data_IF_365332743746
#
_entry.id   IF_365332743746
#
_cell.length_a   1.000
_cell.length_b   1.000
_cell.length_c   1.000
_cell.angle_alpha   90.00
_cell.angle_beta   90.00
_cell.angle_gamma   90.00
#
_symmetry.space_group_name_H-M   'P 1'
#
loop_
_entity.id
_entity.type
_entity.pdbx_description
1 polymer ?
#
# COMPACT_ATOMS: atom_id res chain seq x y z
N UNK A 1 5.92 -25.18 10.55
CA UNK A 1 6.79 -25.19 10.86
C UNK A 1 7.54 -24.26 10.17
N UNK A 2 7.58 -24.04 8.72
CA UNK A 2 8.68 -22.80 8.05
C UNK A 2 7.47 -21.90 8.23
N UNK A 3 6.06 -21.26 8.18
CA UNK A 3 5.74 -20.43 8.22
C UNK A 3 6.24 -19.46 9.84
N UNK A 4 5.96 -20.11 10.40
CA UNK A 4 6.31 -19.75 12.68
C UNK A 4 7.93 -19.39 12.13
N UNK A 5 8.55 -19.72 11.28
CA UNK A 5 10.08 -19.41 11.48
C UNK A 5 10.20 -18.37 10.86
N UNK A 6 9.68 -18.27 9.42
CA UNK A 6 10.00 -17.24 8.96
C UNK A 6 9.00 -15.48 9.45
N UNK A 7 7.86 -16.30 10.03
CA UNK A 7 7.28 -14.81 10.52
C UNK A 7 8.13 -14.20 12.03
N UNK A 8 8.74 -15.01 13.00
CA UNK A 8 9.91 -15.05 13.55
C UNK A 8 11.23 -14.44 13.01
N UNK A 9 11.72 -14.77 12.39
CA UNK A 9 12.57 -14.05 11.29
C UNK A 9 12.47 -12.55 11.02
N UNK A 10 11.62 -12.56 10.48
CA UNK A 10 10.61 -11.29 10.48
C UNK A 10 10.56 -10.62 11.37
N UNK A 11 10.58 -10.66 12.14
CA UNK A 11 10.20 -10.27 13.93
C UNK A 11 11.62 -10.06 14.45
N UNK A 12 12.68 -10.60 14.22
CA UNK A 12 14.07 -10.89 14.32
C UNK A 12 14.27 -9.43 13.42
N UNK A 13 14.50 -9.27 11.81
CA UNK A 13 14.80 -8.14 11.09
C UNK A 13 14.79 -6.79 11.66
N UNK A 14 13.23 -7.02 12.05
CA UNK A 14 12.53 -5.41 12.38
C UNK A 14 13.38 -4.91 13.33
N UNK A 15 13.37 -6.04 14.45
CA UNK A 15 14.22 -5.04 15.53
C UNK A 15 15.87 -4.59 15.40
N UNK A 16 16.74 -5.77 14.50
CA UNK A 16 17.56 -5.64 14.07
C UNK A 16 17.53 -4.06 13.70
N UNK A 17 16.58 -3.64 12.35
CA UNK A 17 16.41 -2.27 11.57
C UNK A 17 16.28 -1.12 12.30
N UNK A 18 15.05 -1.48 13.42
CA UNK A 18 15.09 -0.56 14.02
C UNK A 18 15.75 0.17 15.53
N UNK A 19 16.75 -0.76 15.74
CA UNK A 19 18.27 -0.27 16.68
C UNK A 19 18.92 0.48 15.49
N UNK A 20 19.06 0.12 14.02
CA UNK A 20 19.87 0.94 13.15
C UNK A 20 20.20 2.63 13.85
N UNK A 21 19.38 3.54 13.72
CA UNK A 21 19.88 4.79 14.48
C UNK A 21 20.56 4.88 15.58
N UNK A 22 20.21 3.64 16.66
CA UNK A 22 21.44 4.03 17.75
C UNK A 22 22.66 3.48 17.24
N UNK A 23 23.24 3.53 15.99
CA UNK A 23 24.63 3.16 15.94
C UNK A 23 25.39 4.67 15.76
N UNK A 24 24.70 5.48 15.43
CA UNK A 24 24.78 6.96 14.97
C UNK A 24 24.57 7.81 15.92
N UNK A 25 25.19 8.37 17.39
CA UNK A 25 24.77 9.46 18.17
C UNK A 25 25.75 10.23 17.99
N UNK A 26 25.58 11.58 18.01
CA UNK A 26 26.23 12.75 17.71
C UNK A 26 26.72 12.93 16.48
N UNK A 27 26.90 12.23 15.75
CA UNK A 27 27.55 11.63 13.97
C UNK A 27 28.77 10.83 14.71
N UNK A 28 28.65 9.82 15.92
CA UNK A 28 29.69 9.23 16.16
C UNK A 28 29.30 7.70 16.47
N UNK A 29 30.11 6.90 15.39
CA UNK A 29 29.69 5.54 15.39
C UNK A 29 29.63 4.85 16.78
N UNK A 30 28.93 4.40 17.14
CA UNK A 30 29.07 3.54 18.73
C UNK A 30 28.46 2.05 18.29
N UNK A 31 28.65 0.96 18.33
CA UNK A 31 28.55 -0.44 18.08
C UNK A 31 27.66 -0.85 19.73
N UNK A 32 28.24 0.26 21.15
CA UNK A 32 27.66 -0.36 22.54
C UNK A 32 26.08 0.21 22.47
N UNK A 33 25.89 1.18 21.87
CA UNK A 33 24.79 2.28 21.78
C UNK A 33 23.56 1.43 20.78
N UNK A 34 24.05 0.46 19.90
CA UNK A 34 23.55 -0.76 19.17
C UNK A 34 22.59 -1.64 19.91
N UNK A 35 23.77 -2.05 20.82
CA UNK A 35 23.75 -3.32 21.80
C UNK A 35 22.81 -3.21 22.95
N UNK A 36 22.69 -1.62 23.73
CA UNK A 36 22.33 -1.59 24.03
C UNK A 36 20.62 -1.31 23.90
N UNK A 37 20.58 -0.34 22.83
CA UNK A 37 19.38 -0.07 21.98
C UNK A 37 18.57 -1.48 21.79
N UNK A 38 19.10 -2.69 21.27
CA UNK A 38 18.76 -4.58 21.37
C UNK A 38 18.31 -4.54 22.59
N UNK A 39 18.64 -4.70 22.92
CA UNK A 39 18.30 -5.08 24.87
C UNK A 39 17.26 -4.08 25.33
N UNK A 40 17.86 -3.34 25.12
CA UNK A 40 16.33 -2.15 25.66
C UNK A 40 14.81 -2.51 25.08
N UNK A 41 14.96 -2.41 23.56
CA UNK A 41 14.00 -2.67 22.66
C UNK A 41 13.33 -4.08 22.84
N UNK A 42 14.04 -5.09 22.82
CA UNK A 42 13.38 -6.15 23.01
C UNK A 42 12.98 -6.79 24.31
N UNK A 43 13.45 -6.13 25.53
CA UNK A 43 12.09 -5.85 26.83
C UNK A 43 11.59 -4.95 26.76
N UNK A 44 11.20 -3.95 26.25
CA UNK A 44 9.86 -3.50 25.91
C UNK A 44 9.20 -4.23 25.38
N UNK A 45 9.11 -5.49 24.26
CA UNK A 45 8.19 -6.00 24.13
C UNK A 45 7.43 -6.74 24.83
N UNK A 46 7.84 -7.09 26.07
CA UNK A 46 7.34 -7.24 27.42
C UNK A 46 6.18 -6.60 28.14
N UNK A 47 6.71 -5.14 28.01
CA UNK A 47 6.18 -3.91 28.36
C UNK A 47 6.22 -2.74 27.69
N UNK A 48 5.07 -3.16 26.38
CA UNK A 48 4.92 -2.05 25.42
C UNK A 48 4.33 -1.08 26.00
N UNK A 49 3.26 -0.64 27.03
CA UNK A 49 2.64 0.40 27.86
C UNK A 49 4.00 1.08 28.58
N UNK A 50 4.88 0.91 28.61
CA UNK A 50 5.85 1.48 29.56
C UNK A 50 6.98 2.48 28.22
N UNK A 51 6.56 2.29 27.01
CA UNK A 51 6.91 2.80 25.96
C UNK A 51 6.84 4.49 25.91
N UNK A 52 7.77 5.09 26.39
CA UNK A 52 7.30 6.74 26.66
C UNK A 52 7.70 7.46 24.65
N UNK A 53 7.33 7.80 24.36
CA UNK A 53 8.60 8.74 23.09
C UNK A 53 8.63 10.96 23.23
N UNK A 54 9.55 10.91 23.02
CA UNK A 54 9.69 12.58 23.15
C UNK A 54 9.51 13.04 21.39
N UNK A 55 8.57 14.39 21.48
CA UNK A 55 8.35 15.40 20.49
C UNK A 55 9.49 16.11 20.50
N UNK A 56 10.42 15.24 19.24
CA UNK A 56 11.72 16.60 19.11
C UNK A 56 11.43 17.85 19.29
N UNK A 57 10.25 18.80 18.95
CA UNK A 57 9.81 20.17 18.75
C UNK A 57 9.50 20.87 20.28
N UNK A 58 8.47 19.98 20.73
CA UNK A 58 8.25 20.00 22.20
C UNK A 58 8.43 19.76 23.36
N UNK A 59 9.40 19.14 23.09
CA UNK A 59 10.28 18.10 24.11
C UNK A 59 9.79 17.62 25.15
N UNK A 60 8.08 17.04 24.82
CA UNK A 60 7.17 16.49 25.68
C UNK A 60 6.80 15.37 25.54
N UNK A 61 7.29 14.61 26.83
CA UNK A 61 7.36 13.25 26.70
C UNK A 61 5.98 12.48 27.40
N UNK A 62 5.50 11.82 26.25
CA UNK A 62 3.95 10.43 26.47
C UNK A 62 4.23 9.42 26.05
N UNK A 63 3.64 8.66 26.60
CA UNK A 63 3.36 7.59 26.49
C UNK A 63 3.16 7.37 25.24
N UNK A 64 3.60 5.95 24.41
CA UNK A 64 3.33 5.61 23.66
C UNK A 64 1.62 4.85 23.11
N UNK A 65 1.28 4.38 23.81
CA UNK A 65 -0.29 3.84 24.14
C UNK A 65 -0.86 5.12 24.79
N UNK A 66 -1.67 5.22 24.33
CA UNK A 66 -3.19 5.07 23.53
C UNK A 66 -2.62 6.14 22.14
N UNK A 67 -1.83 7.11 22.40
CA UNK A 67 -1.61 7.62 21.61
C UNK A 67 -1.73 7.43 20.09
N UNK A 68 -1.15 5.94 20.31
CA UNK A 68 -0.47 5.88 18.69
C UNK A 68 -1.58 4.62 17.76
N UNK A 69 -2.92 4.77 18.60
CA UNK A 69 -3.78 4.13 18.39
C UNK A 69 -4.59 4.70 16.74
N UNK A 70 -4.74 5.97 17.02
CA UNK A 70 -5.63 6.96 15.92
C UNK A 70 -4.48 7.16 14.60
N UNK A 71 -3.46 7.67 14.76
CA UNK A 71 -2.43 7.13 13.41
C UNK A 71 -2.34 5.82 12.99
N UNK A 72 -2.41 4.83 13.52
CA UNK A 72 -2.40 3.76 13.06
C UNK A 72 -3.75 3.37 12.46
N UNK A 73 -4.65 3.65 12.66
CA UNK A 73 -6.04 3.68 11.79
C UNK A 73 -5.52 4.48 10.77
N UNK A 74 -5.87 5.74 10.95
CA UNK A 74 -5.65 6.26 10.02
C UNK A 74 -4.67 5.82 8.79
N UNK A 75 -3.45 5.38 8.69
CA UNK A 75 -2.81 4.88 8.10
C UNK A 75 -3.47 3.74 7.14
N UNK A 76 -3.92 2.70 8.31
CA UNK A 76 -4.51 1.83 7.59
C UNK A 76 -5.91 1.69 6.97
N UNK A 77 -6.72 2.39 7.24
CA UNK A 77 -8.01 2.65 6.52
C UNK A 77 -7.35 3.50 5.20
N UNK A 78 -6.56 4.34 5.11
CA UNK A 78 -6.11 4.99 4.11
C UNK A 78 -5.52 4.11 2.86
N UNK A 79 -4.57 3.18 3.73
CA UNK A 79 -3.65 1.95 2.83
C UNK A 79 -5.14 1.13 2.27
N UNK A 80 -6.00 0.49 3.05
CA UNK A 80 -7.17 -0.59 2.42
C UNK A 80 -7.62 0.10 1.58
N UNK A 81 -8.22 1.53 1.62
CA UNK A 81 -9.66 1.76 1.18
C UNK A 81 -8.85 2.30 -0.36
N UNK A 82 -7.14 2.48 -0.42
CA UNK A 82 -6.48 2.95 -1.71
C UNK A 82 -6.49 1.87 -2.37
N UNK A 83 -6.40 0.57 -1.76
CA UNK A 83 -5.62 -0.85 -2.44
C UNK A 83 -7.69 -0.93 -2.73
N UNK A 84 -8.35 -1.09 -2.24
CA UNK A 84 -9.64 -1.58 -2.62
C UNK A 84 -10.55 -0.69 -3.64
N UNK A 85 -10.14 0.51 -4.09
CA UNK A 85 -10.56 1.50 -5.02
C UNK A 85 -9.60 1.46 -6.07
N UNK A 86 -8.50 0.92 -6.11
CA UNK A 86 -7.97 0.26 -6.93
C UNK A 86 -7.74 -0.78 -7.70
N UNK A 87 -8.23 -1.93 -6.64
CA UNK A 87 -8.95 -3.28 -7.45
C UNK A 87 -10.68 -3.26 -8.14
N UNK A 88 -11.41 -2.34 -7.37
CA UNK A 88 -12.17 -2.26 -8.53
C UNK A 88 -12.57 -1.39 -9.88
N UNK A 89 -11.58 -0.42 -9.18
CA UNK A 89 -11.89 0.35 -10.71
C UNK A 89 -10.96 -0.30 -11.70
N UNK A 90 -9.85 -1.11 -11.38
CA UNK A 90 -8.57 -1.82 -12.94
C UNK A 90 -9.32 -2.58 -12.87
N UNK A 91 -10.25 -3.62 -12.25
CA UNK A 91 -11.01 -4.58 -12.50
C UNK A 91 -12.34 -4.29 -13.97
N UNK A 92 -12.32 -3.03 -13.76
CA UNK A 92 -13.99 -2.21 -14.40
C UNK A 92 -13.57 -1.54 -15.96
N UNK A 93 -12.29 -1.13 -15.72
CA UNK A 93 -11.37 -0.55 -16.39
C UNK A 93 -10.65 -1.89 -17.64
N UNK A 94 -10.15 -2.72 -17.36
CA UNK A 94 -10.43 -3.72 -18.27
C UNK A 94 -11.18 -4.64 -19.01
N UNK A 95 -12.62 -4.27 -18.07
CA UNK A 95 -13.86 -4.54 -19.13
C UNK A 95 -13.53 -3.71 -20.27
N UNK A 96 -13.14 -2.11 -19.99
CA UNK A 96 -13.17 -1.37 -21.41
C UNK A 96 -12.79 -1.36 -22.09
N UNK A 97 -10.90 -2.22 -21.48
CA UNK A 97 -9.92 -2.88 -22.57
C UNK A 97 -10.45 -3.74 -23.11
N UNK A 98 -11.38 -4.22 -22.79
CA UNK A 98 -11.75 -5.80 -23.46
C UNK A 98 -12.97 -5.71 -24.51
N UNK A 99 -13.60 -4.98 -24.52
CA UNK A 99 -14.87 -4.22 -25.12
C UNK A 99 -14.57 -3.06 -26.22
N UNK A 100 -13.37 -2.56 -26.01
CA UNK A 100 -13.44 -1.51 -27.10
C UNK A 100 -11.72 -1.26 -27.55
N UNK A 101 -11.63 -1.91 -28.45
CA UNK A 101 -9.74 -1.87 -28.70
C UNK A 101 -9.57 -0.32 -29.25
N UNK A 102 -10.23 0.54 -29.55
CA UNK A 102 -10.13 2.04 -29.19
C UNK A 102 -9.31 2.37 -28.47
N UNK A 103 -9.82 2.12 -27.10
CA UNK A 103 -9.58 2.51 -25.99
C UNK A 103 -8.12 1.74 -25.39
N UNK A 104 -8.38 0.82 -25.75
CA UNK A 104 -7.23 -0.58 -25.51
C UNK A 104 -5.71 0.03 -26.11
N UNK A 105 -6.08 0.58 -27.56
CA UNK A 105 -4.73 1.13 -28.60
C UNK A 105 -4.10 2.28 -27.77
N UNK A 106 -5.16 3.33 -27.25
CA UNK A 106 -4.73 4.63 -26.74
C UNK A 106 -4.19 4.47 -24.74
N UNK A 107 -5.01 3.52 -24.46
CA UNK A 107 -4.51 2.79 -23.43
C UNK A 107 -2.86 2.90 -23.03
N UNK A 108 -2.85 1.68 -24.28
CA UNK A 108 -1.09 0.95 -24.48
C UNK A 108 -0.12 2.47 -24.51
N UNK A 109 -0.61 3.28 -25.25
CA UNK A 109 0.54 4.66 -25.43
C UNK A 109 0.90 5.26 -24.23
N UNK A 110 -0.87 5.78 -23.81
CA UNK A 110 -0.11 6.53 -22.72
C UNK A 110 0.28 6.05 -21.36
N UNK A 111 0.59 4.08 -21.26
CA UNK A 111 1.10 3.48 -20.36
C UNK A 111 2.73 3.49 -20.95
N UNK A 112 2.61 3.31 -22.08
CA UNK A 112 3.88 4.15 -22.12
C UNK A 112 4.94 4.73 -21.54
N UNK A 113 3.84 5.88 -21.06
CA UNK A 113 4.27 7.30 -20.97
C UNK A 113 4.62 7.23 -19.50
N UNK A 114 3.41 6.90 -18.65
CA UNK A 114 3.06 6.47 -17.27
C UNK A 114 4.02 5.64 -16.70
N UNK A 115 4.44 4.42 -17.64
CA UNK A 115 5.75 3.83 -17.18
C UNK A 115 6.63 4.32 -16.56
N UNK A 116 7.27 5.31 -17.49
CA UNK A 116 9.03 6.43 -17.47
C UNK A 116 8.37 6.92 -15.94
N UNK A 117 7.46 7.48 -15.80
CA UNK A 117 7.18 8.26 -14.37
C UNK A 117 7.32 7.89 -13.00
N UNK A 118 8.40 8.59 -12.20
CA UNK A 118 8.58 7.46 -11.29
C UNK A 118 7.15 7.56 -10.56
N UNK A 119 6.61 6.35 -9.50
CA UNK A 119 5.50 6.35 -8.67
C UNK A 119 5.65 8.16 -7.56
N UNK A 120 6.58 8.21 -7.51
CA UNK A 120 6.50 9.65 -6.15
C UNK A 120 5.77 10.69 -7.02
N UNK A 121 5.95 10.86 -7.66
CA UNK A 121 5.67 12.24 -8.49
C UNK A 121 4.24 12.26 -8.98
N UNK A 122 3.19 11.34 -8.42
CA UNK A 122 1.69 11.02 -8.91
C UNK A 122 1.45 12.32 -7.54
N UNK A 123 1.67 11.84 -6.42
CA UNK A 123 1.46 12.90 -5.57
C UNK A 123 1.21 14.32 -5.69
N UNK A 124 3.23 14.54 -5.52
CA UNK A 124 2.90 16.67 -6.11
C UNK A 124 2.19 16.43 -7.20
N UNK A 125 1.61 15.92 -8.47
CA UNK A 125 1.40 16.35 -9.53
C UNK A 125 0.10 16.34 -9.34
N UNK A 126 -0.83 15.42 -8.38
CA UNK A 126 -2.25 15.15 -7.79
C UNK A 126 -2.67 16.66 -7.07
N UNK A 127 -1.77 16.77 -6.03
CA UNK A 127 -2.17 18.23 -5.56
C UNK A 127 -1.66 19.47 -6.12
N UNK A 128 -0.70 19.54 -7.02
CA UNK A 128 -0.73 20.98 -7.90
C UNK A 128 -1.90 21.06 -8.89
N UNK A 129 -2.31 20.15 -9.33
CA UNK A 129 -3.34 19.68 -9.94
C UNK A 129 -5.12 20.48 -9.50
N UNK A 130 -5.15 20.46 -8.11
CA UNK A 130 -6.23 21.13 -7.39
C UNK A 130 -6.04 22.28 -6.70
N UNK A 131 -4.20 22.49 -6.78
CA UNK A 131 -4.34 23.78 -6.59
C UNK A 131 -4.31 24.68 -7.59
N UNK A 132 -3.87 24.13 -8.63
CA UNK A 132 -3.91 24.99 -10.09
C UNK A 132 -5.84 25.11 -10.12
N UNK A 133 -6.57 24.36 -10.37
CA UNK A 133 -7.61 24.11 -10.60
C UNK A 133 -8.28 25.28 -9.62
N UNK A 134 -8.24 25.34 -8.45
CA UNK A 134 -8.57 26.19 -7.42
C UNK A 134 -8.46 27.65 -7.75
N UNK A 135 -7.15 27.88 -8.25
CA UNK A 135 -6.76 29.00 -8.81
C UNK A 135 -7.50 29.21 -10.33
N UNK A 136 -8.22 28.64 -11.04
CA UNK A 136 -8.56 29.45 -12.33
C UNK A 136 -9.94 29.22 -11.78
N UNK A 137 -10.73 28.77 -11.14
CA UNK A 137 -12.20 28.53 -11.04
C UNK A 137 -12.60 29.09 -9.88
N UNK A 138 -11.74 29.44 -8.54
CA UNK A 138 -12.37 29.38 -6.98
C UNK A 138 -13.00 28.56 -6.58
N UNK A 139 -12.90 27.06 -7.24
CA UNK A 139 -13.64 26.10 -6.18
C UNK A 139 -12.80 25.12 -5.84
N UNK A 140 -12.40 24.70 -4.11
CA UNK A 140 -12.03 24.00 -3.59
C UNK A 140 -12.35 22.51 -3.76
N UNK A 141 -12.13 21.58 -4.87
CA UNK A 141 -12.14 20.40 -4.38
C UNK A 141 -12.15 18.88 -3.58
N UNK A 142 -11.08 19.34 -2.97
CA UNK A 142 -10.51 18.64 -2.08
C UNK A 142 -10.02 19.38 -1.14
N UNK A 143 -9.77 19.47 0.14
CA UNK A 143 -8.65 19.21 1.34
C UNK A 143 -7.43 18.75 0.92
N UNK A 144 -6.04 19.68 0.09
CA UNK A 144 -4.78 19.49 -0.10
C UNK A 144 -3.68 18.67 1.26
N UNK A 145 -4.45 19.34 2.40
CA UNK A 145 -3.41 18.64 3.70
C UNK A 145 -4.65 19.08 4.87
N UNK A 146 -4.01 17.89 5.98
CA UNK A 146 -4.96 18.10 7.13
C UNK A 146 -4.79 19.59 7.59
N UNK A 147 -5.95 19.66 8.28
CA UNK A 147 -5.81 20.84 9.50
C UNK A 147 -6.84 20.40 10.60
N UNK A 148 -6.36 21.13 12.15
CA UNK A 148 -7.08 21.16 13.02
C UNK A 148 -8.66 20.47 12.85
N UNK A 149 -9.24 21.41 12.27
CA UNK A 149 -10.57 21.37 11.82
C UNK A 149 -11.30 20.13 10.68
N UNK A 150 -10.42 20.41 9.90
CA UNK A 150 -10.82 19.13 8.95
C UNK A 150 -9.94 18.44 8.63
N UNK A 151 -10.39 16.94 8.81
CA UNK A 151 -9.52 15.50 8.24
C UNK A 151 -9.70 15.46 6.68
N UNK A 152 -8.35 16.09 5.59
CA UNK A 152 -8.53 15.21 4.56
C UNK A 152 -8.40 14.00 4.38
N UNK A 153 -9.29 12.83 3.64
CA UNK A 153 -8.99 11.22 4.01
C UNK A 153 -9.79 11.30 2.43
N UNK A 154 -10.48 11.87 2.04
CA UNK A 154 -10.79 11.45 0.52
C UNK A 154 -9.73 11.86 -0.64
N UNK A 155 -9.13 12.52 -0.39
CA UNK A 155 -8.33 12.70 -1.47
C UNK A 155 -7.10 12.37 -1.61
N UNK A 156 -6.86 11.90 -0.01
CA UNK A 156 -5.09 11.22 0.22
C UNK A 156 -5.66 9.56 -0.45
N UNK A 157 -6.54 8.83 0.02
CA UNK A 157 -7.16 7.87 -0.79
C UNK A 157 -7.17 8.06 -2.32
N UNK A 158 -7.95 8.82 -2.68
CA UNK A 158 -7.75 9.09 -4.47
C UNK A 158 -6.38 8.48 -4.71
N UNK A 159 -5.39 9.71 -4.30
CA UNK A 159 -3.79 10.29 -4.69
C UNK A 159 -3.53 8.81 -4.46
N UNK A 160 -3.68 7.91 -3.53
CA UNK A 160 -2.55 6.70 -3.34
C UNK A 160 -3.27 5.66 -4.21
N UNK A 161 -4.88 5.56 -4.25
CA UNK A 161 -5.02 4.72 -5.57
C UNK A 161 -4.15 4.41 -6.78
N UNK A 162 -3.84 5.61 -7.28
CA UNK A 162 -3.69 5.93 -8.41
C UNK A 162 -2.37 4.99 -8.61
N UNK A 163 -1.00 4.89 -7.63
CA UNK A 163 -0.02 3.72 -8.01
C UNK A 163 -0.56 2.68 -8.23
N UNK A 164 -1.10 1.39 -7.12
CA UNK A 164 -1.86 0.40 -7.23
C UNK A 164 -2.69 0.09 -8.73
N UNK A 165 -3.29 1.29 -8.84
CA UNK A 165 -4.49 0.94 -10.28
C UNK A 165 -3.59 1.12 -11.27
N UNK A 166 -2.31 2.09 -11.56
CA UNK A 166 -1.92 1.94 -12.73
C UNK A 166 -1.31 0.34 -13.20
N UNK A 167 -0.68 -0.25 -11.87
CA UNK A 167 0.11 -1.13 -11.66
C UNK A 167 -0.33 -2.34 -12.10
N UNK A 168 -2.34 -2.09 -11.72
CA UNK A 168 -2.94 -3.22 -11.25
C UNK A 168 -3.12 -3.43 -12.84
N UNK A 169 -3.83 -2.42 -13.90
CA UNK A 169 -3.93 -2.34 -14.50
C UNK A 169 -2.87 -2.69 -16.00
N UNK A 170 -1.66 -2.15 -15.64
CA UNK A 170 -0.98 -2.62 -17.11
C UNK A 170 -0.52 -3.87 -16.77
N UNK A 171 -0.80 -4.55 -15.33
CA UNK A 171 -0.22 -6.19 -15.22
C UNK A 171 -1.63 -6.64 -15.75
N UNK A 172 -3.07 -6.30 -15.55
CA UNK A 172 -4.44 -7.13 -15.63
C UNK A 172 -4.53 -7.34 -16.98
N UNK A 173 -4.04 -5.82 -18.27
CA UNK A 173 -4.11 -6.14 -19.59
C UNK A 173 -3.37 -7.05 -20.31
N UNK A 174 -1.84 -7.58 -20.12
CA UNK A 174 -1.38 -8.31 -20.54
C UNK A 174 -1.61 -9.92 -20.05
N UNK A 175 -2.25 -10.14 -19.23
CA UNK A 175 -3.01 -11.07 -18.87
C UNK A 175 -4.32 -11.81 -19.72
N UNK A 176 -5.45 -9.93 -19.82
CA UNK A 176 -6.43 -10.04 -20.90
C UNK A 176 -5.95 -10.36 -22.05
N UNK A 177 -5.14 -10.75 -22.90
CA UNK A 177 -4.68 -10.78 -24.17
C UNK A 177 -4.86 -12.03 -24.11
N UNK A 178 -3.76 -12.81 -23.39
CA UNK A 178 -3.82 -14.30 -22.97
C UNK A 178 -5.43 -15.27 -22.98
N UNK A 179 -5.77 -14.32 -21.93
CA UNK A 179 -6.62 -14.99 -21.63
C UNK A 179 -8.13 -14.93 -22.86
N UNK A 180 -8.45 -13.76 -23.16
CA UNK A 180 -9.17 -13.37 -24.22
C UNK A 180 -8.85 -14.23 -25.69
N UNK A 181 -7.59 -14.96 -25.73
CA UNK A 181 -7.28 -15.81 -26.97
C UNK A 181 -7.38 -16.99 -26.72
N UNK A 182 -7.73 -17.44 -25.17
CA UNK A 182 -8.12 -19.15 -25.10
C UNK A 182 -8.82 -20.01 -25.53
N UNK A 183 -8.42 -21.15 -26.51
CA UNK A 183 -9.78 -22.10 -26.53
C UNK A 183 -10.75 -21.84 -26.43
N UNK A 184 -11.30 -22.15 -24.56
CA UNK A 184 -12.41 -22.13 -24.52
C UNK A 184 -13.23 -20.56 -24.45
N UNK A 185 -12.59 -19.84 -24.50
CA UNK A 185 -12.84 -18.35 -24.39
C UNK A 185 -14.04 -18.39 -26.42
N UNK A 186 -13.02 -18.47 -26.89
CA UNK A 186 -13.55 -18.65 -28.71
C UNK A 186 -14.58 -19.67 -28.64
N UNK A 187 -14.63 -20.83 -28.09
CA UNK A 187 -15.88 -22.00 -27.95
C UNK A 187 -16.71 -21.35 -27.59
N UNK A 188 -16.62 -20.58 -26.47
CA UNK A 188 -17.91 -19.74 -25.92
C UNK A 188 -18.77 -18.39 -26.87
N UNK A 189 -17.74 -17.80 -27.21
CA UNK A 189 -18.03 -17.11 -28.45
C UNK A 189 -19.11 -17.72 -29.85
N UNK A 190 -18.57 -19.12 -30.22
CA UNK A 190 -19.35 -19.65 -30.97
C UNK A 190 -20.68 -19.99 -30.62
N UNK A 191 -21.36 -20.28 -29.52
CA UNK A 191 -22.05 -20.78 -28.51
C UNK A 191 -23.21 -19.41 -28.00
N UNK A 192 -22.74 -18.36 -28.84
CA UNK A 192 -23.39 -17.03 -28.92
C UNK A 192 -23.61 -16.04 -27.97
N UNK A 193 -22.56 -15.79 -27.13
CA UNK A 193 -22.68 -15.45 -25.74
C UNK A 193 -21.81 -14.10 -25.86
N UNK A 194 -22.42 -13.43 -25.37
CA UNK A 194 -22.36 -11.86 -25.46
C UNK A 194 -20.73 -11.60 -24.90
N UNK A 195 -20.32 -10.40 -25.32
CA UNK A 195 -18.87 -9.96 -24.47
C UNK A 195 -18.95 -9.67 -23.43
N UNK A 196 -20.31 -9.23 -23.18
CA UNK A 196 -20.72 -9.05 -21.60
C UNK A 196 -20.48 -10.04 -20.69
N UNK A 197 -21.07 -11.35 -20.89
CA UNK A 197 -20.99 -12.39 -20.48
C UNK A 197 -19.86 -13.33 -20.73
N UNK A 198 -19.35 -13.48 -21.46
CA UNK A 198 -17.72 -13.76 -21.30
C UNK A 198 -17.01 -13.03 -20.70
N UNK A 199 -16.87 -11.53 -20.89
CA UNK A 199 -16.35 -10.98 -19.65
C UNK A 199 -16.45 -11.81 -17.94
N UNK A 200 -17.71 -11.30 -17.87
CA UNK A 200 -18.19 -11.88 -16.49
C UNK A 200 -18.16 -13.18 -16.04
N UNK A 201 -18.68 -14.22 -17.27
CA UNK A 201 -18.58 -15.79 -16.45
C UNK A 201 -17.23 -16.06 -16.87
N UNK A 202 -16.09 -15.54 -17.32
CA UNK A 202 -15.20 -16.60 -17.79
C UNK A 202 -13.88 -16.01 -17.36
N UNK A 203 -13.57 -13.99 -18.15
CA UNK A 203 -12.55 -14.31 -18.35
C UNK A 203 -11.95 -13.17 -16.85
N UNK A 204 -13.05 -12.21 -15.88
CA UNK A 204 -13.10 -12.01 -14.79
C UNK A 204 -12.57 -12.80 -13.90
N UNK A 205 -12.41 -14.15 -13.87
CA UNK A 205 -12.37 -14.97 -13.15
C UNK A 205 -10.81 -15.66 -12.95
N UNK A 206 -10.49 -15.16 -13.94
CA UNK A 206 -8.99 -15.33 -14.02
C UNK A 206 -7.61 -14.21 -13.87
N UNK A 207 -8.66 -12.74 -14.47
CA UNK A 207 -7.98 -11.88 -14.01
C UNK A 207 -8.17 -11.84 -12.56
N UNK A 208 -8.77 -11.44 -11.77
CA UNK A 208 -9.49 -11.67 -10.26
C UNK A 208 -8.20 -13.05 -9.38
N UNK A 209 -7.99 -13.64 -10.20
CA UNK A 209 -6.94 -14.86 -9.76
C UNK A 209 -5.45 -14.31 -9.87
N UNK A 210 -5.59 -14.21 -10.89
CA UNK A 210 -3.90 -12.84 -11.32
C UNK A 210 -4.10 -11.94 -10.61
N UNK A 211 -4.89 -11.12 -10.14
CA UNK A 211 -4.64 -9.89 -9.32
C UNK A 211 -3.92 -10.51 -8.17
N UNK A 212 -5.13 -11.28 -7.22
CA UNK A 212 -4.55 -12.17 -6.41
C UNK A 212 -3.19 -12.51 -6.24
N UNK A 213 -2.84 -13.03 -7.25
CA UNK A 213 -1.12 -13.77 -7.07
C UNK A 213 -0.37 -12.48 -6.97
N UNK A 214 -0.19 -11.35 -7.88
CA UNK A 214 0.14 -10.14 -7.90
C UNK A 214 -0.03 -9.15 -6.33
N UNK A 215 -1.11 -9.70 -5.91
CA UNK A 215 -1.39 -8.78 -4.80
C UNK A 215 -0.32 -7.93 -3.48
N UNK A 216 0.64 -9.26 -3.34
CA UNK A 216 1.63 -9.12 -2.67
C UNK A 216 2.60 -7.81 -3.46
N UNK A 217 3.11 -7.68 -4.07
CA UNK A 217 3.79 -6.91 -5.09
C UNK A 217 2.89 -5.42 -5.48
N UNK A 218 1.75 -5.54 -5.42
CA UNK A 218 0.60 -4.09 -5.46
C UNK A 218 0.67 -3.34 -4.00
N UNK A 219 0.73 -4.24 -2.90
CA UNK A 219 0.37 -3.72 -1.53
C UNK A 219 1.90 -3.11 -1.13
N UNK A 220 2.90 -3.75 -1.61
CA UNK A 220 4.11 -3.44 -0.80
C UNK A 220 4.60 -2.08 -2.05
N UNK A 221 4.16 -1.60 -3.08
CA UNK A 221 4.31 -0.38 -3.80
C UNK A 221 3.65 0.51 -3.42
N UNK A 222 2.45 0.41 -3.10
CA UNK A 222 1.54 1.16 -2.37
C UNK A 222 1.85 1.66 -0.84
N UNK A 223 2.21 0.64 -0.23
CA UNK A 223 3.04 0.85 1.59
C UNK A 223 3.96 2.00 1.06
N UNK A 224 5.00 1.34 0.30
CA UNK A 224 5.82 2.29 -0.02
C UNK A 224 5.59 3.85 -0.24
N UNK A 225 4.53 4.21 -1.25
CA UNK A 225 4.34 5.51 -1.67
C UNK A 225 3.67 6.06 -0.58
N UNK A 226 2.62 5.26 0.47
CA UNK A 226 1.65 5.88 1.62
C UNK A 226 2.42 6.70 2.92
N UNK A 227 3.76 6.15 2.69
CA UNK A 227 4.88 6.89 4.13
C UNK A 227 5.63 8.38 3.49
N UNK A 228 5.52 8.55 2.20
CA UNK A 228 5.58 9.80 1.41
C UNK A 228 4.45 10.48 1.62
N UNK A 229 3.18 9.74 0.88
CA UNK A 229 1.66 10.57 1.07
C UNK A 229 1.46 11.05 2.27
N UNK A 230 1.98 10.40 3.58
CA UNK A 230 1.17 10.96 5.26
C UNK A 230 2.36 12.26 5.31
N UNK A 231 3.46 12.18 4.82
CA UNK A 231 3.94 13.10 5.16
C UNK A 231 3.76 15.05 3.98
N UNK A 232 3.26 14.13 2.79
CA UNK A 232 3.38 15.30 1.81
C UNK A 232 2.09 16.03 2.42
N UNK A 233 0.68 15.02 2.80
CA UNK A 233 -0.61 15.59 3.60
C UNK A 233 -0.79 16.60 4.81
N UNK A 234 0.03 16.32 5.19
CA UNK A 234 0.87 16.90 6.80
C UNK A 234 -0.42 15.89 7.48
N UNK A 235 -0.47 14.70 7.48
CA UNK A 235 -1.26 13.44 7.84
C UNK A 235 -0.71 13.14 9.14
N UNK A 236 -1.45 13.40 10.25
CA UNK A 236 -1.20 11.96 11.17
C UNK A 236 -1.22 11.08 11.13
N UNK A 237 -0.34 10.20 10.64
CA UNK A 237 0.01 9.05 9.92
C UNK A 237 1.28 8.20 11.44
N UNK A 238 1.03 7.17 10.51
CA UNK A 238 2.48 5.85 11.31
C UNK A 238 3.90 6.72 10.87
N UNK A 239 3.94 7.29 9.38
CA UNK A 239 5.31 7.83 9.17
C UNK A 239 5.99 9.09 9.66
N UNK A 240 4.79 9.63 10.60
CA UNK A 240 5.44 10.98 11.92
C UNK A 240 6.41 10.34 13.01
N UNK A 241 5.76 8.79 13.36
CA UNK A 241 6.82 7.90 14.39
C UNK A 241 7.57 7.20 13.76
N UNK A 242 7.89 7.13 12.39
CA UNK A 242 9.17 6.96 11.91
C UNK A 242 10.28 8.22 11.47
N UNK A 243 9.57 8.74 11.53
CA UNK A 243 10.65 10.60 10.75
C UNK A 243 10.81 11.36 12.23
N UNK A 244 10.07 11.65 13.11
CA UNK A 244 9.56 12.60 14.20
C UNK A 244 9.70 11.93 15.39
N UNK A 245 9.72 10.85 15.61
CA UNK A 245 9.86 10.03 16.80
C UNK A 245 10.43 8.84 17.12
N UNK A 246 11.44 9.03 16.13
CA UNK A 246 12.58 7.43 16.13
C UNK A 246 13.19 6.88 16.65
N UNK A 247 12.58 6.72 18.21
CA UNK A 247 13.60 5.97 18.93
C UNK A 247 13.26 4.67 18.92
N UNK A 248 14.24 3.61 18.90
CA UNK A 248 14.19 2.13 18.16
C UNK A 248 12.83 1.62 18.82
N UNK A 249 12.17 1.44 20.01
CA UNK A 249 11.36 0.84 20.47
C UNK A 249 10.22 1.18 20.12
N UNK A 250 10.15 2.62 19.45
CA UNK A 250 9.07 3.30 18.61
C UNK A 250 9.21 3.05 17.11
N UNK A 251 10.10 2.66 16.91
CA UNK A 251 10.43 2.02 15.23
C UNK A 251 9.73 0.61 15.33
N UNK A 252 10.43 -0.25 16.54
CA UNK A 252 10.02 -1.55 16.52
C UNK A 252 8.42 -1.71 16.21
N UNK A 253 7.69 -1.39 17.14
CA UNK A 253 6.30 -1.44 17.34
C UNK A 253 5.67 -0.93 15.90
N UNK A 254 5.97 0.48 15.52
CA UNK A 254 5.88 1.03 14.32
C UNK A 254 5.77 -0.06 13.16
N UNK A 255 6.94 -0.71 12.95
CA UNK A 255 6.89 -1.88 11.59
C UNK A 255 6.56 -3.31 12.42
N UNK A 256 6.11 -3.66 13.48
CA UNK A 256 4.84 -4.43 13.81
C UNK A 256 3.80 -4.18 13.09
N UNK A 257 3.34 -2.96 13.26
CA UNK A 257 1.54 -2.41 13.60
C UNK A 257 1.26 -2.32 12.02
N UNK A 258 2.11 -2.25 11.25
CA UNK A 258 2.41 -1.95 9.78
C UNK A 258 2.00 -3.13 9.87
N UNK A 259 3.55 -4.04 9.59
CA UNK A 259 3.47 -5.39 9.07
C UNK A 259 2.29 -6.39 8.96
N UNK A 260 1.79 -6.45 10.63
CA UNK A 260 0.62 -7.40 10.96
C UNK A 260 -0.60 -7.22 9.76
N UNK A 261 -1.06 -6.40 9.95
CA UNK A 261 -2.39 -6.24 9.01
C UNK A 261 -1.67 -6.45 7.42
N UNK A 262 -0.71 -5.84 6.77
CA UNK A 262 -0.13 -6.09 5.40
C UNK A 262 -0.07 -7.83 5.39
N UNK A 263 0.23 -8.00 6.15
CA UNK A 263 1.13 -9.87 6.46
C UNK A 263 -0.51 -10.49 6.28
N UNK A 264 -1.58 -10.42 7.21
CA UNK A 264 -2.76 -10.49 7.11
C UNK A 264 -3.38 -10.52 5.75
N UNK A 265 -3.31 -9.82 5.18
CA UNK A 265 -3.70 -9.14 3.88
C UNK A 265 -3.47 -10.34 2.98
N UNK A 266 -2.57 -10.10 2.94
CA UNK A 266 -1.84 -10.96 1.74
C UNK A 266 -1.85 -13.24 2.18
N UNK A 267 -2.00 -12.95 3.73
CA UNK A 267 -2.84 -14.36 4.12
C UNK A 267 -3.93 -15.05 3.32
N UNK A 268 -4.94 -13.90 3.53
CA UNK A 268 -6.59 -13.41 3.02
C UNK A 268 -6.26 -13.68 1.44
N UNK A 269 -5.30 -13.02 0.87
CA UNK A 269 -5.27 -13.38 -0.52
C UNK A 269 -5.07 -14.74 -1.23
N UNK A 270 -3.91 -15.04 -0.34
CA UNK A 270 -3.56 -16.19 -0.77
C UNK A 270 -4.70 -17.80 -0.69
N UNK A 271 -5.66 -17.39 0.93
CA UNK A 271 -6.80 -18.03 0.93
C UNK A 271 -7.74 -18.37 0.09
N UNK A 272 -8.44 -17.16 -0.45
CA UNK A 272 -9.52 -16.75 -1.31
C UNK A 272 -8.75 -17.36 -2.55
N UNK A 273 -7.54 -17.31 -3.09
CA UNK A 273 -6.38 -17.95 -4.17
C UNK A 273 -6.89 -19.20 -4.10
N UNK A 274 -6.54 -19.40 -3.68
CA UNK A 274 -7.08 -21.35 -3.01
C UNK A 274 -8.25 -21.82 -3.37
N UNK A 275 -9.06 -20.88 -2.74
CA UNK A 275 -10.50 -21.66 -2.51
C UNK A 275 -11.02 -21.53 -3.90
N UNK A 276 -10.93 -20.16 -5.00
CA UNK A 276 -10.85 -20.09 -6.40
C UNK A 276 -10.32 -21.17 -7.55
N UNK A 277 -9.34 -21.29 -7.00
CA UNK A 277 -8.48 -21.95 -8.29
C UNK A 277 -8.26 -23.61 -8.29
N UNK A 278 -8.32 -23.68 -7.12
CA UNK A 278 -7.34 -25.34 -6.12
C UNK A 278 -6.14 -25.33 -5.81
N UNK A 279 -5.54 -24.19 -6.91
CA UNK A 279 -4.23 -24.24 -6.49
C UNK A 279 -3.19 -23.82 -5.58
N UNK A 280 -2.59 -24.26 -4.79
CA UNK A 280 -1.70 -23.60 -3.34
C UNK A 280 -0.66 -22.46 -4.15
N UNK A 281 -0.70 -21.08 -4.34
CA UNK A 281 -0.32 -20.47 -4.27
C UNK A 281 1.40 -20.83 -3.70
N UNK A 282 2.44 -20.81 -4.76
CA UNK A 282 3.36 -21.09 -3.77
C UNK A 282 4.11 -20.18 -2.99
N UNK A 283 3.87 -20.28 -1.81
CA UNK A 283 4.61 -19.40 -0.82
C UNK A 283 6.10 -20.14 -1.01
N UNK A 284 6.75 -19.19 -1.90
CA UNK A 284 8.49 -19.34 -2.20
C UNK A 284 8.77 -18.14 -1.57
#
# INVERSE_FOLDING_TARGET
MRKLFNFTMTIIVFLLLACLPALFDDQRFSFLNYLNALKSTFLYIFHPQDIIFTNKISHVERSLFPFFIEPWINTIVILFAALLLAFIVSLLFTYLLYVNDHIKKWYLKINTVLSIIPDIFYIPFSISSVILFYQYTDILLFNVANSSEDKALIFPILVLSIIPLVSSVTFLSSILDDVSRADYIEFSRTKGLSNVELYFKHILRNLFASYLINFKHIIWITLSSLLLLERIFNMHGLSSFIFDYGSPEVLFVTFILIYVPVSLAIFMSHKVLFTITGVRGGLS
#
